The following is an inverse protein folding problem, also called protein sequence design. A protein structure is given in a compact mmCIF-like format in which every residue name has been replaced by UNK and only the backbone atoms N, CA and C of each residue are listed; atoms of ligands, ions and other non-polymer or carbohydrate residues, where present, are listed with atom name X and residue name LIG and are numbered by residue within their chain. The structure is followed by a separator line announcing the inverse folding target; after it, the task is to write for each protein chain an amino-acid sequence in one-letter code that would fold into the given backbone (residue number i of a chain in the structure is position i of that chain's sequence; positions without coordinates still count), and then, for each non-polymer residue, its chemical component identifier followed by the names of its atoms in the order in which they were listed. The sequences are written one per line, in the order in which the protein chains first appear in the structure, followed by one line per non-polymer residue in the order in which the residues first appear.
data_IF_353681373078
#
_entry.id   IF_353681373078
#
_cell.length_a   1.000
_cell.length_b   1.000
_cell.length_c   1.000
_cell.angle_alpha   90.00
_cell.angle_beta   90.00
_cell.angle_gamma   90.00
#
_symmetry.space_group_name_H-M   'P 1'
#
loop_
_entity.id
_entity.type
_entity.pdbx_description
1 polymer ?
#
# COMPACT_ATOMS: atom_id res chain seq x y z
N UNK A 1 -20.08 -6.55 -10.62
CA UNK A 1 -20.59 -7.77 -10.46
C UNK A 1 -20.38 -8.32 -8.80
N UNK A 2 -20.93 -8.75 -7.90
CA UNK A 2 -20.75 -9.63 -6.71
C UNK A 2 -20.45 -10.88 -7.02
N UNK A 3 -19.47 -11.44 -6.84
CA UNK A 3 -18.74 -12.80 -6.42
C UNK A 3 -19.93 -13.45 -5.36
N UNK A 4 -19.91 -14.89 -5.96
CA UNK A 4 -20.93 -15.83 -4.75
C UNK A 4 -20.44 -16.22 -3.14
N UNK A 5 -18.71 -15.46 -3.59
CA UNK A 5 -18.44 -15.51 -1.94
C UNK A 5 -18.51 -14.05 -1.12
N UNK A 6 -18.97 -12.97 -1.50
CA UNK A 6 -19.27 -11.76 -1.61
C UNK A 6 -20.92 -11.57 -0.98
N UNK A 7 -21.75 -12.50 -1.94
CA UNK A 7 -23.30 -12.66 -1.67
C UNK A 7 -23.37 -13.68 -0.71
N UNK A 8 -22.44 -14.65 0.02
CA UNK A 8 -22.45 -14.99 1.02
C UNK A 8 -21.83 -14.73 2.44
N UNK A 9 -21.12 -13.46 2.19
CA UNK A 9 -20.12 -13.13 3.29
C UNK A 9 -19.52 -13.73 3.69
N UNK A 10 -18.61 -14.96 3.05
CA UNK A 10 -17.56 -15.67 3.21
C UNK A 10 -16.37 -14.70 3.32
N UNK A 11 -16.44 -13.99 2.96
CA UNK A 11 -15.01 -12.59 2.47
C UNK A 11 -14.71 -11.95 3.86
N UNK A 12 -15.78 -12.34 5.07
CA UNK A 12 -15.92 -11.49 5.90
C UNK A 12 -15.54 -12.53 7.04
N UNK A 13 -15.02 -13.74 6.87
CA UNK A 13 -14.83 -15.01 7.72
C UNK A 13 -13.76 -15.25 7.61
N UNK A 14 -12.85 -15.66 8.79
CA UNK A 14 -11.80 -15.60 8.47
C UNK A 14 -11.29 -17.79 8.56
N UNK A 15 -10.36 -18.35 7.81
CA UNK A 15 -9.91 -17.90 6.97
C UNK A 15 -9.89 -17.48 5.62
N UNK A 16 -10.83 -17.62 5.11
CA UNK A 16 -11.45 -17.26 3.90
C UNK A 16 -10.69 -15.64 3.16
N UNK A 17 -11.05 -14.60 4.17
CA UNK A 17 -10.54 -13.52 3.91
C UNK A 17 -9.41 -12.91 3.48
N UNK A 18 -8.77 -14.17 4.16
CA UNK A 18 -6.89 -13.96 3.94
C UNK A 18 -6.40 -14.42 2.15
N UNK A 19 -7.50 -15.71 2.22
CA UNK A 19 -7.18 -16.33 0.38
C UNK A 19 -7.63 -14.83 -0.39
N UNK A 20 -8.67 -14.75 -0.19
CA UNK A 20 -8.99 -13.21 -0.99
C UNK A 20 -8.05 -12.49 -1.22
N UNK A 21 -7.28 -12.13 -0.47
CA UNK A 21 -5.99 -11.20 -0.92
C UNK A 21 -5.10 -12.18 -1.84
N UNK A 22 -4.95 -13.28 -1.92
CA UNK A 22 -3.86 -14.65 -2.59
C UNK A 22 -4.29 -15.09 -3.95
N UNK A 23 -6.05 -14.26 -4.22
CA UNK A 23 -6.89 -14.48 -5.64
C UNK A 23 -5.35 -14.60 -6.85
N UNK A 24 -4.58 -13.49 -6.52
CA UNK A 24 -3.45 -13.47 -7.91
C UNK A 24 -2.34 -15.11 -7.92
N UNK A 25 -2.19 -15.17 -6.84
CA UNK A 25 -0.90 -16.26 -6.74
C UNK A 25 -1.63 -17.77 -6.91
N UNK A 26 -3.60 -17.83 -6.47
CA UNK A 26 -3.82 -19.17 -6.79
C UNK A 26 -4.56 -19.32 -8.00
N UNK A 27 -4.54 -18.00 -8.61
CA UNK A 27 -5.16 -17.81 -10.04
C UNK A 27 -3.91 -18.64 -10.90
N UNK A 28 -2.23 -18.66 -10.66
CA UNK A 28 -1.29 -19.02 -10.81
C UNK A 28 -1.13 -20.16 -10.76
N UNK A 29 -1.40 -20.89 -9.96
CA UNK A 29 -1.38 -22.35 -9.07
C UNK A 29 -2.17 -23.06 -9.92
N UNK A 30 -3.59 -22.52 -10.37
CA UNK A 30 -4.66 -22.83 -11.04
C UNK A 30 -4.36 -23.42 -11.95
N UNK A 31 -3.43 -22.20 -13.12
CA UNK A 31 -3.34 -22.05 -14.77
C UNK A 31 -1.86 -23.69 -15.20
N UNK A 32 -1.07 -23.40 -13.74
CA UNK A 32 -0.22 -24.39 -13.43
C UNK A 32 -0.55 -25.87 -13.50
N UNK A 33 -1.68 -26.35 -12.62
CA UNK A 33 -2.51 -27.44 -12.34
C UNK A 33 -3.18 -27.34 -13.79
N UNK A 34 -4.20 -26.49 -14.46
CA UNK A 34 -4.37 -26.87 -15.75
C UNK A 34 -3.55 -27.29 -16.97
N UNK A 35 -2.29 -26.97 -16.90
CA UNK A 35 -1.63 -27.18 -17.40
C UNK A 35 -0.56 -28.91 -17.30
N UNK A 36 -0.46 -29.03 -16.44
CA UNK A 36 -0.42 -30.35 -16.16
C UNK A 36 -1.47 -31.01 -16.83
N UNK A 37 -2.78 -31.14 -15.85
CA UNK A 37 -3.92 -31.96 -16.31
C UNK A 37 -4.14 -31.76 -17.88
N UNK A 38 -4.05 -30.92 -18.65
CA UNK A 38 -4.19 -31.09 -19.72
C UNK A 38 -3.12 -31.77 -20.71
N UNK A 39 -1.74 -31.52 -19.91
CA UNK A 39 -0.47 -32.54 -20.81
C UNK A 39 -1.24 -33.74 -19.79
N UNK A 40 -1.43 -34.41 -19.03
CA UNK A 40 -1.88 -35.64 -18.41
C UNK A 40 -3.10 -36.63 -19.24
N UNK A 41 -3.90 -35.63 -19.92
CA UNK A 41 -5.16 -35.75 -20.28
C UNK A 41 -5.10 -36.35 -22.09
N UNK A 42 -3.49 -36.18 -22.44
CA UNK A 42 -3.46 -37.31 -23.63
C UNK A 42 -3.19 -38.13 -23.39
N UNK A 43 -2.65 -39.05 -21.98
CA UNK A 43 -2.65 -40.35 -22.01
C UNK A 43 -4.07 -41.13 -21.03
N UNK A 44 -4.73 -40.23 -20.88
CA UNK A 44 -5.28 -40.15 -19.95
C UNK A 44 -6.44 -39.32 -19.74
N UNK A 45 -7.19 -39.79 -21.28
CA UNK A 45 -8.55 -39.01 -21.95
C UNK A 45 -9.68 -38.99 -20.72
N UNK A 46 -9.81 -39.51 -19.64
CA UNK A 46 -10.51 -39.53 -18.27
C UNK A 46 -10.54 -38.01 -17.54
N UNK A 47 -9.07 -37.09 -17.58
CA UNK A 47 -8.49 -36.11 -16.99
C UNK A 47 -8.74 -34.97 -17.94
N UNK A 48 -9.90 -35.34 -19.21
CA UNK A 48 -9.78 -33.42 -19.88
C UNK A 48 -11.06 -32.79 -18.86
N UNK A 49 -11.94 -33.83 -18.39
CA UNK A 49 -12.93 -33.14 -17.52
C UNK A 49 -12.61 -32.44 -16.57
N UNK A 50 -11.51 -32.68 -15.60
CA UNK A 50 -11.07 -31.90 -14.05
C UNK A 50 -10.39 -30.17 -15.40
N UNK A 51 -9.87 -31.08 -16.53
CA UNK A 51 -8.69 -29.53 -16.67
C UNK A 51 -9.84 -28.72 -17.66
N UNK A 52 -10.94 -29.55 -17.90
CA UNK A 52 -11.97 -28.20 -18.58
C UNK A 52 -12.79 -27.29 -17.27
N UNK A 53 -12.76 -27.85 -16.11
CA UNK A 53 -13.60 -27.92 -15.17
C UNK A 53 -12.78 -26.18 -14.59
N UNK A 54 -11.40 -26.60 -14.52
CA UNK A 54 -10.52 -25.57 -13.66
C UNK A 54 -9.89 -24.41 -15.04
N UNK A 55 -10.00 -25.30 -16.59
CA UNK A 55 -10.13 -24.11 -17.03
C UNK A 55 -11.08 -22.94 -16.92
N UNK A 56 -12.32 -23.45 -16.61
CA UNK A 56 -13.23 -22.69 -16.50
C UNK A 56 -13.44 -21.62 -15.55
N UNK A 57 -12.93 -21.85 -14.52
CA UNK A 57 -12.98 -21.63 -12.91
C UNK A 57 -11.11 -20.52 -13.36
N UNK A 58 -10.39 -21.06 -13.66
CA UNK A 58 -9.62 -19.91 -14.31
C UNK A 58 -10.20 -19.14 -15.33
N UNK A 59 -10.40 -19.21 -16.40
CA UNK A 59 -10.56 -18.06 -17.14
C UNK A 59 -11.98 -16.99 -16.24
N UNK A 60 -13.00 -17.33 -14.99
CA UNK A 60 -13.47 -16.37 -14.84
C UNK A 60 -12.91 -15.67 -13.54
N UNK A 61 -12.24 -16.55 -12.51
CA UNK A 61 -11.17 -15.41 -11.96
C UNK A 61 -10.50 -14.84 -12.41
N UNK A 62 -9.13 -14.82 -13.65
CA UNK A 62 -8.70 -13.82 -14.63
C UNK A 62 -9.17 -13.13 -14.87
N UNK A 63 -10.82 -13.28 -15.59
CA UNK A 63 -11.83 -12.31 -16.07
C UNK A 63 -12.20 -11.31 -14.94
N UNK A 64 -12.27 -11.50 -13.85
CA UNK A 64 -12.83 -11.04 -12.33
C UNK A 64 -11.29 -10.17 -11.99
N UNK A 65 -10.04 -10.34 -12.10
CA UNK A 65 -8.91 -9.73 -11.69
C UNK A 65 -7.95 -9.19 -12.64
N UNK A 66 -8.47 -9.22 -14.04
CA UNK A 66 -7.81 -8.46 -14.71
C UNK A 66 -8.04 -6.87 -14.96
N UNK A 67 -9.55 -6.53 -14.43
CA UNK A 67 -9.80 -5.37 -14.40
C UNK A 67 -8.95 -4.35 -13.18
N UNK A 68 -8.54 -5.13 -12.48
CA UNK A 68 -7.61 -4.53 -11.37
C UNK A 68 -6.30 -4.52 -10.99
N UNK A 69 -5.81 -5.50 -12.34
CA UNK A 69 -4.48 -5.23 -12.62
C UNK A 69 -4.10 -4.02 -14.46
N UNK A 70 -5.31 -3.93 -14.73
CA UNK A 70 -4.63 -2.87 -15.40
C UNK A 70 -4.95 -1.66 -14.92
N UNK A 71 -3.64 -1.21 -14.50
CA UNK A 71 -3.98 0.24 -14.91
C UNK A 71 -4.42 1.32 -15.81
N UNK A 72 -5.83 1.44 -16.10
CA UNK A 72 -6.19 2.25 -17.48
C UNK A 72 -6.72 3.72 -16.69
N UNK A 73 -6.17 4.01 -17.84
CA UNK A 73 -6.90 6.29 -17.32
C UNK A 73 -8.14 5.87 -17.18
N UNK A 74 -8.72 6.28 -16.14
CA UNK A 74 -10.28 6.56 -15.68
C UNK A 74 -10.60 7.74 -16.53
N UNK A 75 -11.80 7.82 -17.02
CA UNK A 75 -12.18 8.64 -17.36
C UNK A 75 -12.75 9.91 -16.04
N UNK A 76 -11.33 10.66 -15.40
CA UNK A 76 -11.36 11.60 -14.42
C UNK A 76 -11.92 12.50 -14.99
N UNK A 77 -13.49 13.22 -14.52
CA UNK A 77 -14.08 14.38 -14.25
C UNK A 77 -13.58 14.58 -13.08
N UNK A 78 -12.42 15.39 -12.64
CA UNK A 78 -11.91 15.96 -11.80
C UNK A 78 -10.64 16.57 -12.08
N UNK A 79 -10.03 16.94 -10.96
CA UNK A 79 -8.59 17.16 -10.34
C UNK A 79 -8.09 15.71 -10.06
N UNK A 80 -6.77 15.29 -10.59
CA UNK A 80 -6.18 14.48 -10.07
C UNK A 80 -5.43 14.84 -8.72
N UNK A 81 -5.75 13.76 -7.79
CA UNK A 81 -5.27 14.26 -6.24
C UNK A 81 -4.39 12.71 -5.97
N UNK A 82 -2.84 13.40 -5.46
CA UNK A 82 -1.89 12.12 -5.23
C UNK A 82 -2.17 12.08 -3.89
N UNK A 83 -1.65 10.73 -2.92
CA UNK A 83 -1.87 9.97 -2.07
C UNK A 83 -0.79 9.22 -1.65
N UNK A 84 -0.04 9.87 -0.45
CA UNK A 84 1.23 9.01 0.00
C UNK A 84 0.38 7.99 1.67
N UNK A 85 1.14 6.74 1.23
CA UNK A 85 0.47 6.01 2.32
C UNK A 85 1.82 5.44 2.91
N UNK A 86 2.13 5.68 4.01
CA UNK A 86 3.12 5.28 4.73
C UNK A 86 3.22 4.61 6.08
N UNK A 87 3.39 3.31 6.93
CA UNK A 87 3.77 2.89 7.98
C UNK A 87 4.89 3.35 8.58
N UNK A 88 5.15 3.87 9.65
CA UNK A 88 6.22 4.57 10.28
C UNK A 88 7.35 3.80 11.33
N UNK A 89 6.51 2.27 11.63
CA UNK A 89 7.05 1.71 12.30
C UNK A 89 7.31 2.18 13.87
N UNK A 90 6.12 2.29 14.55
CA UNK A 90 6.30 3.08 15.77
C UNK A 90 7.30 4.49 15.46
N UNK A 91 6.78 5.15 14.77
CA UNK A 91 7.84 6.17 14.32
C UNK A 91 9.36 6.38 14.44
N UNK A 92 9.50 5.05 14.03
CA UNK A 92 11.16 4.91 13.78
C UNK A 92 11.60 4.70 12.44
N UNK A 93 10.63 5.30 11.46
CA UNK A 93 11.14 5.98 9.75
C UNK A 93 12.16 7.15 10.53
N UNK A 94 13.19 7.39 9.67
CA UNK A 94 13.90 8.61 9.30
C UNK A 94 13.29 9.69 9.04
N UNK A 95 13.07 10.81 9.70
CA UNK A 95 12.06 11.77 9.85
C UNK A 95 12.97 12.83 8.51
N UNK A 96 13.81 12.84 8.43
CA UNK A 96 15.09 13.56 7.48
C UNK A 96 14.28 13.03 6.16
N UNK A 97 14.49 11.73 6.08
CA UNK A 97 13.76 10.75 4.56
C UNK A 97 12.34 10.99 4.04
N UNK A 98 11.79 11.00 5.21
CA UNK A 98 10.33 11.04 5.48
C UNK A 98 9.85 12.42 4.45
N UNK A 99 10.62 13.81 5.44
CA UNK A 99 10.45 15.07 4.92
C UNK A 99 11.10 15.23 3.08
N UNK A 100 11.79 14.21 3.00
CA UNK A 100 12.59 14.28 1.40
C UNK A 100 11.42 14.07 0.71
N UNK A 101 10.96 12.88 1.18
CA UNK A 101 10.11 12.10 0.63
C UNK A 101 8.73 13.04 0.37
N UNK A 102 8.27 13.50 1.47
CA UNK A 102 7.41 14.61 1.03
C UNK A 102 7.29 15.94 0.44
N UNK A 103 8.45 16.25 0.29
CA UNK A 103 8.96 17.45 -0.39
C UNK A 103 8.90 17.08 -1.91
N UNK A 104 9.40 15.81 -1.74
CA UNK A 104 9.84 15.39 -4.36
C UNK A 104 8.43 15.20 -4.51
N UNK A 105 7.74 13.87 -3.73
CA UNK A 105 6.06 13.34 -4.07
C UNK A 105 5.37 14.84 -4.10
N UNK A 106 5.19 15.45 -3.34
CA UNK A 106 4.25 16.19 -3.10
C UNK A 106 2.81 16.43 -3.18
N UNK A 107 2.63 15.14 -2.08
CA UNK A 107 1.48 14.79 -2.03
C UNK A 107 0.38 15.41 -2.00
N UNK A 108 -0.88 15.57 -2.45
CA UNK A 108 -1.79 16.70 -1.43
C UNK A 108 -2.93 16.10 -0.33
N UNK A 109 -2.49 14.31 -0.12
CA UNK A 109 -2.83 13.98 0.99
C UNK A 109 -1.76 13.06 1.63
N UNK A 110 -1.67 12.61 3.01
CA UNK A 110 -0.60 11.48 3.11
C UNK A 110 -1.75 10.94 4.40
N UNK A 111 -1.88 9.29 4.42
CA UNK A 111 -1.91 8.12 5.47
C UNK A 111 -0.92 7.73 6.11
N UNK A 112 -0.41 8.45 7.52
CA UNK A 112 0.99 8.21 8.32
C UNK A 112 0.42 7.18 9.17
N UNK A 113 0.81 5.84 9.34
CA UNK A 113 0.49 4.73 10.10
C UNK A 113 1.35 4.68 11.35
N UNK A 114 1.21 4.68 12.32
CA UNK A 114 2.63 4.22 13.36
C UNK A 114 3.37 5.92 13.64
N UNK A 115 2.06 6.43 13.29
CA UNK A 115 2.74 8.55 13.57
C UNK A 115 1.89 9.01 14.47
N UNK A 116 2.31 8.73 15.80
CA UNK A 116 1.60 9.60 17.05
C UNK A 116 2.31 11.07 17.01
N UNK A 117 1.96 11.60 18.42
CA UNK A 117 2.32 12.74 18.25
C UNK A 117 3.78 13.54 18.48
N UNK A 118 4.50 12.38 18.76
CA UNK A 118 5.95 12.54 19.31
C UNK A 118 6.35 12.26 17.80
N UNK A 119 6.56 11.45 16.99
CA UNK A 119 7.09 12.20 15.73
C UNK A 119 6.43 12.55 14.60
N UNK A 120 4.90 13.48 14.86
CA UNK A 120 4.69 14.56 13.97
C UNK A 120 5.31 16.10 14.37
N UNK A 121 5.91 15.78 15.99
CA UNK A 121 6.45 16.76 16.51
C UNK A 121 8.01 17.19 15.83
N UNK A 122 8.16 16.04 15.51
CA UNK A 122 9.60 15.81 14.35
C UNK A 122 9.50 16.24 13.33
N UNK A 123 8.52 15.66 12.84
CA UNK A 123 8.25 16.03 11.06
C UNK A 123 7.58 17.24 11.04
N UNK A 124 7.03 17.89 11.53
CA UNK A 124 5.86 19.07 11.31
C UNK A 124 6.84 20.51 10.86
N UNK A 125 7.82 20.61 11.68
CA UNK A 125 8.60 21.56 11.03
C UNK A 125 9.20 21.47 9.90
N UNK A 126 9.36 20.12 9.40
CA UNK A 126 10.44 19.96 8.12
C UNK A 126 9.41 20.59 7.06
N UNK A 127 7.96 20.49 7.06
CA UNK A 127 7.00 19.76 5.99
C UNK A 127 6.22 21.03 6.26
N UNK A 128 5.49 21.90 7.79
CA UNK A 128 4.89 22.93 7.57
C UNK A 128 5.09 24.34 6.55
N UNK A 129 6.59 24.73 6.63
CA UNK A 129 6.98 25.51 5.70
C UNK A 129 7.04 25.29 4.29
N UNK A 130 6.55 23.87 3.55
CA UNK A 130 5.95 23.81 2.44
C UNK A 130 4.74 23.63 2.37
N UNK A 131 3.90 23.93 2.99
CA UNK A 131 2.29 24.01 3.14
C UNK A 131 1.42 22.86 3.69
N UNK A 132 1.88 21.98 4.37
CA UNK A 132 1.05 20.91 4.78
C UNK A 132 1.33 21.13 6.33
N UNK A 133 -0.26 20.74 6.73
CA UNK A 133 -0.39 20.43 8.09
C UNK A 133 -1.38 19.16 8.66
N UNK A 134 -1.15 18.73 10.41
CA UNK A 134 -1.21 17.32 10.30
C UNK A 134 -2.35 17.48 11.01
N UNK A 135 -3.29 16.11 10.88
CA UNK A 135 -4.57 15.55 11.90
C UNK A 135 -4.05 14.47 12.56
N UNK A 136 -4.27 14.27 13.60
CA UNK A 136 -3.44 13.75 14.34
C UNK A 136 -4.23 12.69 15.27
N UNK A 137 -4.67 11.69 15.25
CA UNK A 137 -5.41 10.69 16.22
C UNK A 137 -4.65 9.51 17.13
N UNK A 138 -4.80 9.40 18.31
CA UNK A 138 -3.76 8.10 18.86
C UNK A 138 -5.14 7.28 19.58
N UNK A 139 -4.62 6.05 19.34
CA UNK A 139 -5.78 4.63 20.03
C UNK A 139 -5.67 5.03 21.78
N UNK A 140 -6.99 4.28 22.00
CA UNK A 140 -7.20 4.45 23.55
C UNK A 140 -5.81 3.35 23.96
N UNK A 141 -4.93 2.54 23.73
CA UNK A 141 -4.22 1.79 24.06
C UNK A 141 -2.86 2.57 24.18
N UNK A 142 -2.85 3.96 23.78
CA UNK A 142 -1.34 4.67 23.92
C UNK A 142 -0.86 4.73 25.20
N UNK A 143 0.33 4.86 25.25
CA UNK A 143 0.83 5.32 26.39
C UNK A 143 1.29 6.97 26.35
N UNK A 144 0.61 7.58 25.21
CA UNK A 144 1.30 9.15 24.79
C UNK A 144 2.93 9.44 24.19
N UNK A 145 3.60 8.01 24.91
CA UNK A 145 5.15 8.14 24.33
C UNK A 145 4.98 7.55 22.95
N UNK A 146 4.98 6.21 22.65
CA UNK A 146 4.95 5.27 21.44
C UNK A 146 3.66 5.81 20.27
N UNK A 147 4.44 5.96 19.55
CA UNK A 147 3.07 6.24 18.36
C UNK A 147 2.94 4.81 17.45
N UNK A 148 2.78 3.70 17.65
CA UNK A 148 2.16 2.76 17.43
C UNK A 148 0.97 2.75 17.05
N UNK A 149 0.43 3.27 18.32
CA UNK A 149 -0.72 3.71 17.91
C UNK A 149 -1.36 4.81 17.37
N UNK A 150 -0.45 5.73 16.54
CA UNK A 150 -1.02 6.68 15.85
C UNK A 150 -1.70 7.03 14.64
N UNK A 151 -2.50 7.36 14.01
CA UNK A 151 -2.73 7.70 12.62
C UNK A 151 -2.89 9.36 12.76
N UNK A 152 -1.85 9.47 11.71
CA UNK A 152 -1.59 10.88 11.21
C UNK A 152 -1.96 10.98 9.81
N UNK A 153 -2.75 12.16 9.36
CA UNK A 153 -2.91 12.06 8.31
C UNK A 153 -2.38 14.24 7.96
N UNK A 154 -1.83 14.07 6.73
CA UNK A 154 -0.79 14.90 6.38
C UNK A 154 -1.68 15.91 5.08
N UNK A 155 -1.84 16.73 5.47
CA UNK A 155 -3.25 17.71 4.64
C UNK A 155 -2.15 19.33 3.57
N UNK A 156 -2.20 18.74 2.18
CA UNK A 156 -1.63 19.85 1.44
C UNK A 156 -2.73 21.73 1.78
N UNK A 157 -2.05 22.63 2.29
CA UNK A 157 -2.67 23.94 2.55
C UNK A 157 -3.49 24.41 1.17
N UNK A 158 -2.89 23.98 -0.55
CA UNK A 158 -3.64 24.06 -1.34
C UNK A 158 -5.32 23.09 -1.78
N UNK A 159 -5.13 22.44 -0.29
CA UNK A 159 -6.86 21.89 -0.76
C UNK A 159 -7.48 22.61 0.12
N UNK A 160 -6.86 23.89 0.64
CA UNK A 160 -7.84 24.78 1.65
C UNK A 160 -8.44 24.47 2.72
N UNK A 161 -9.73 24.83 3.18
CA UNK A 161 -10.55 24.17 4.35
C UNK A 161 -10.85 22.58 4.29
N UNK A 162 -10.88 21.90 5.61
CA UNK A 162 -10.85 20.49 5.16
C UNK A 162 -11.08 20.68 6.56
N UNK A 163 -12.85 19.68 6.38
CA UNK A 163 -13.30 19.08 8.11
C UNK A 163 -12.68 17.86 8.60
N UNK A 164 -12.05 17.40 9.53
CA UNK A 164 -12.04 16.22 10.26
C UNK A 164 -12.43 15.79 11.13
N UNK A 165 -12.33 14.26 11.40
CA UNK A 165 -13.31 13.50 12.15
C UNK A 165 -12.31 12.57 12.37
N UNK A 166 -12.11 12.59 14.01
CA UNK A 166 -11.43 11.13 14.38
C UNK A 166 -12.42 9.96 15.10
N UNK A 167 -12.35 8.64 14.44
CA UNK A 167 -13.05 7.63 15.49
C UNK A 167 -11.81 6.91 16.21
N UNK A 168 -12.38 6.62 17.07
CA UNK A 168 -11.23 6.29 18.79
C UNK A 168 -12.06 4.77 19.00
N UNK A 169 -13.18 4.30 18.41
CA UNK A 169 -13.91 2.99 18.76
C UNK A 169 -12.95 2.30 18.60
N UNK A 170 -12.13 1.91 18.05
CA UNK A 170 -10.60 0.78 17.20
C UNK A 170 -9.62 1.01 18.32
N UNK A 171 -8.89 -0.11 18.72
CA UNK A 171 -7.59 -0.23 19.08
C UNK A 171 -6.88 0.72 18.65
N UNK A 172 -6.67 0.97 17.02
CA UNK A 172 -6.27 2.07 16.08
C UNK A 172 -7.12 3.09 15.84
N UNK A 173 -6.84 4.26 15.89
CA UNK A 173 -8.16 5.60 15.26
C UNK A 173 -8.08 5.31 14.16
N UNK A 174 -9.23 6.15 13.92
CA UNK A 174 -9.53 6.28 12.01
C UNK A 174 -9.30 7.49 12.43
N UNK A 175 -8.86 8.38 10.86
CA UNK A 175 -9.17 10.33 10.73
C UNK A 175 -9.75 9.64 9.42
N UNK A 176 -10.67 10.75 9.28
CA UNK A 176 -11.53 10.88 8.19
C UNK A 176 -11.51 12.40 7.65
N UNK A 177 -11.04 12.89 5.95
CA UNK A 177 -11.07 14.25 6.12
C UNK A 177 -11.80 14.74 4.70
N UNK A 178 -12.67 15.49 4.91
CA UNK A 178 -13.50 15.76 3.88
C UNK A 178 -13.49 17.19 3.28
N UNK A 179 -14.10 17.57 2.59
CA UNK A 179 -14.11 19.20 2.07
C UNK A 179 -13.09 19.74 1.62
N UNK A 180 -13.10 21.35 1.35
CA UNK A 180 -11.71 21.74 0.58
C UNK A 180 -11.91 21.56 -0.68
N UNK A 181 -10.34 21.45 -1.31
CA UNK A 181 -10.19 20.79 -2.69
C UNK A 181 -10.76 19.18 -2.72
N UNK A 182 -11.33 18.49 -1.96
CA UNK A 182 -11.38 17.07 -2.14
C UNK A 182 -13.02 16.86 -2.64
N UNK A 183 -14.09 18.07 -2.63
CA UNK A 183 -15.16 17.75 -3.36
C UNK A 183 -15.82 17.24 -2.30
N UNK A 184 -16.67 16.14 -2.89
CA UNK A 184 -17.81 14.81 -2.91
C UNK A 184 -16.79 13.69 -1.80
N UNK A 185 -15.49 13.96 -1.98
CA UNK A 185 -14.69 12.92 -1.91
C UNK A 185 -14.53 12.30 -0.26
N UNK A 186 -14.34 11.52 0.10
CA UNK A 186 -13.84 11.47 1.68
C UNK A 186 -11.98 10.73 1.81
N UNK A 187 -11.48 11.13 2.06
CA UNK A 187 -10.17 10.83 2.87
C UNK A 187 -10.27 9.57 3.76
N UNK A 188 -9.65 8.75 3.94
CA UNK A 188 -9.53 8.04 5.67
C UNK A 188 -8.79 6.85 5.20
N UNK A 189 -7.68 7.64 6.85
CA UNK A 189 -6.61 6.90 6.87
C UNK A 189 -7.22 6.18 8.24
N UNK A 190 -6.49 4.76 8.20
CA UNK A 190 -6.58 3.83 9.20
C UNK A 190 -5.50 2.77 9.52
N UNK A 191 -5.23 2.48 10.74
CA UNK A 191 -4.50 1.50 11.19
C UNK A 191 -4.81 0.06 11.15
N UNK A 192 -4.79 -0.76 10.36
CA UNK A 192 -5.40 -2.48 10.94
C UNK A 192 -4.76 -3.13 11.52
N UNK A 193 -5.25 -3.77 12.57
CA UNK A 193 -4.73 -4.63 13.13
C UNK A 193 -4.04 -5.64 12.46
N UNK A 194 -3.08 -6.05 12.47
CA UNK A 194 -2.38 -7.28 12.27
C UNK A 194 -2.77 -8.85 12.71
N UNK A 195 -3.15 -9.48 11.92
CA UNK A 195 -3.73 -10.87 12.62
C UNK A 195 -2.42 -11.55 13.25
N UNK A 196 -3.00 -11.12 14.74
CA UNK A 196 -1.64 -12.48 15.48
C UNK A 196 -1.73 -13.82 15.92
N UNK A 197 -0.89 -14.76 15.92
CA UNK A 197 -1.07 -15.65 16.35
C UNK A 197 -0.98 -16.06 17.77
N UNK A 198 -2.54 -16.75 18.17
CA UNK A 198 -2.81 -16.65 19.56
C UNK A 198 -2.94 -17.82 19.98
N UNK A 199 -2.54 -18.93 21.15
CA UNK A 199 -2.94 -19.79 21.85
C UNK A 199 -4.59 -20.15 21.91
N UNK A 200 -4.98 -21.03 21.61
CA UNK A 200 -6.12 -21.16 20.99
C UNK A 200 -6.75 -21.65 22.82
N UNK A 201 -8.00 -21.37 23.28
CA UNK A 201 -8.92 -21.52 24.72
C UNK A 201 -8.33 -23.15 24.91
N UNK A 202 -8.81 -23.77 24.09
CA UNK A 202 -8.73 -25.16 24.26
C UNK A 202 -7.64 -25.91 24.29
N UNK A 203 -6.17 -25.49 24.36
CA UNK A 203 -5.25 -26.14 23.95
C UNK A 203 -4.60 -26.73 23.13
N UNK A 204 -4.99 -26.31 21.88
CA UNK A 204 -4.64 -26.95 20.37
C UNK A 204 -4.10 -26.35 19.88
N UNK A 205 -3.73 -26.46 18.75
CA UNK A 205 -2.61 -25.91 17.99
C UNK A 205 -3.25 -24.15 17.45
N UNK A 206 -2.06 -23.24 17.09
CA UNK A 206 -1.87 -21.67 17.16
C UNK A 206 -3.71 -21.41 16.46
N UNK A 207 -4.22 -20.57 17.28
CA UNK A 207 -5.62 -19.76 16.13
C UNK A 207 -4.79 -18.32 15.74
N UNK A 208 -5.58 -17.57 14.46
CA UNK A 208 -5.39 -16.64 14.26
C UNK A 208 -6.61 -15.84 14.84
N UNK A 209 -5.72 -14.32 15.65
CA UNK A 209 -7.02 -13.66 16.35
C UNK A 209 -7.15 -12.41 15.70
N UNK A 210 -7.99 -11.66 15.54
CA UNK A 210 -8.02 -10.13 15.55
C UNK A 210 -8.62 -9.46 16.46
N UNK A 211 -7.78 -8.88 17.43
CA UNK A 211 -8.21 -7.99 18.62
C UNK A 211 -8.42 -6.79 17.77
N UNK A 212 -10.11 -6.29 18.38
CA UNK A 212 -10.59 -5.16 17.72
C UNK A 212 -12.15 -5.39 17.26
N UNK A 213 -13.25 -5.01 17.79
CA UNK A 213 -14.73 -4.67 17.01
C UNK A 213 -14.19 -3.78 16.36
N UNK A 214 -14.27 -4.35 15.09
CA UNK A 214 -14.57 -3.17 13.78
C UNK A 214 -16.57 -2.63 13.96
N UNK A 215 -16.58 -1.84 14.49
CA UNK A 215 -17.76 -0.90 13.70
C UNK A 215 -18.21 -1.36 11.86
N UNK A 216 -19.62 -2.07 11.68
CA UNK A 216 -19.65 -2.20 10.36
C UNK A 216 -20.55 -0.90 9.78
N UNK A 217 -20.16 0.08 9.65
CA UNK A 217 -20.09 1.50 8.98
C UNK A 217 -20.49 0.88 7.44
N UNK A 218 -21.81 0.70 6.90
CA UNK A 218 -21.98 0.89 5.50
C UNK A 218 -22.67 2.03 5.29
N UNK A 219 -21.84 3.06 4.55
CA UNK A 219 -22.09 4.11 3.88
C UNK A 219 -21.40 4.00 2.36
N UNK A 220 -22.08 4.27 1.51
CA UNK A 220 -21.45 4.33 0.21
C UNK A 220 -21.25 5.50 -0.36
N UNK A 221 -19.76 5.48 0.01
CA UNK A 221 -19.08 6.60 -0.84
C UNK A 221 -18.73 6.54 -2.22
N UNK A 222 -18.93 6.95 -3.18
CA UNK A 222 -18.08 7.06 -4.47
C UNK A 222 -16.41 6.77 -4.37
N UNK A 223 -16.35 6.18 -5.75
CA UNK A 223 -14.69 5.31 -6.14
C UNK A 223 -14.04 6.71 -6.35
N UNK A 224 -12.48 6.65 -5.20
CA UNK A 224 -11.47 7.29 -5.63
C UNK A 224 -10.69 6.17 -5.32
N UNK A 225 -9.99 6.29 -6.98
CA UNK A 225 -8.61 5.39 -6.88
C UNK A 225 -6.98 6.03 -6.74
N UNK A 226 -6.44 6.09 -5.88
CA UNK A 226 -4.90 6.47 -5.72
C UNK A 226 -4.01 5.71 -6.45
N UNK A 227 -3.42 6.61 -7.77
CA UNK A 227 -2.27 5.30 -9.27
C UNK A 227 -1.36 6.51 -8.40
N UNK A 228 -0.37 5.78 -8.04
CA UNK A 228 1.08 5.60 -8.07
C UNK A 228 1.79 4.94 -7.67
N UNK A 229 3.15 4.53 -8.86
CA UNK A 229 3.91 3.19 -8.14
C UNK A 229 5.00 4.51 -7.35
N UNK A 230 5.02 4.02 -5.94
CA UNK A 230 5.79 4.03 -5.08
C UNK A 230 7.57 2.95 -5.35
N UNK A 231 8.43 3.78 -5.49
CA UNK A 231 9.35 2.03 -5.53
C UNK A 231 9.80 2.02 -4.35
N UNK A 232 9.48 0.53 -4.17
CA UNK A 232 9.80 0.30 -2.03
C UNK A 232 11.32 0.08 -2.30
N UNK A 233 12.19 0.96 -2.22
CA UNK A 233 13.62 0.90 -1.01
C UNK A 233 13.73 0.27 0.06
N UNK A 234 13.82 -1.26 0.01
CA UNK A 234 14.11 -1.58 0.93
C UNK A 234 15.86 -1.82 1.81
N UNK A 235 15.83 -1.05 2.74
CA UNK A 235 16.98 -1.09 3.34
C UNK A 235 17.28 -2.42 4.08
N UNK A 236 18.27 -3.02 3.87
CA UNK A 236 18.76 -4.16 4.50
C UNK A 236 19.40 -3.99 5.87
N UNK A 237 18.52 -4.65 6.60
CA UNK A 237 19.08 -4.91 8.01
C UNK A 237 19.87 -5.97 7.93
N UNK A 238 21.08 -5.71 8.48
CA UNK A 238 22.34 -6.88 8.77
C UNK A 238 21.72 -8.33 9.35
N UNK A 239 21.88 -9.59 9.18
CA UNK A 239 21.25 -10.59 9.90
C UNK A 239 21.27 -10.57 11.64
N UNK A 240 20.75 -11.52 12.03
CA UNK A 240 20.74 -11.68 13.44
C UNK A 240 21.75 -12.27 13.77
N UNK A 241 22.81 -11.79 14.81
CA UNK A 241 24.34 -12.24 15.02
C UNK A 241 25.24 -12.11 14.27
N UNK A 242 25.08 -10.94 13.54
CA UNK A 242 26.58 -10.40 13.00
C UNK A 242 27.31 -10.09 14.50
N UNK A 243 28.60 -10.65 14.35
CA UNK A 243 29.68 -10.20 15.78
C UNK A 243 30.02 -8.48 15.53
N UNK A 244 29.95 -7.77 16.98
CA UNK A 244 30.50 -6.78 16.93
C UNK A 244 31.86 -6.70 16.85
N UNK A 245 32.39 -6.12 15.96
CA UNK A 245 33.57 -5.55 16.55
C UNK A 245 34.39 -5.54 17.47
N UNK A 246 35.52 -5.77 18.20
CA UNK A 246 36.36 -5.56 19.62
C UNK A 246 36.60 -4.31 19.66
N UNK A 247 36.12 -3.71 20.79
CA UNK A 247 36.55 -2.16 21.31
C UNK A 247 38.00 -2.64 21.11
N UNK A 248 39.11 -1.79 20.45
CA UNK A 248 40.72 -1.71 21.08
C UNK A 248 40.61 -0.81 22.35
N UNK A 249 41.82 -1.68 23.66
CA UNK A 249 41.93 -0.48 24.41
C UNK A 249 42.51 0.72 24.37
N UNK A 250 41.87 1.62 25.25
CA UNK A 250 41.92 2.85 24.66
C UNK A 250 41.32 4.00 24.06
N UNK A 251 40.40 3.69 23.50
CA UNK A 251 39.47 4.64 22.30
C UNK A 251 37.87 4.46 22.79
N UNK A 252 37.38 5.19 23.11
CA UNK A 252 35.95 5.89 23.19
C UNK A 252 35.10 4.93 22.29
N UNK A 253 34.57 3.59 22.87
CA UNK A 253 33.30 2.96 21.84
C UNK A 253 32.60 3.98 21.05
N UNK A 254 32.52 4.50 19.89
CA UNK A 254 31.83 4.98 19.52
C UNK A 254 30.48 3.78 19.06
N UNK A 255 29.76 4.65 18.88
CA UNK A 255 27.99 3.46 19.40
C UNK A 255 27.61 3.05 18.08
N UNK A 256 27.28 1.63 17.70
CA UNK A 256 27.15 0.93 16.30
C UNK A 256 27.01 2.10 15.20
N UNK A 257 27.55 2.10 14.16
CA UNK A 257 27.50 3.23 13.18
C UNK A 257 25.48 2.41 12.55
N UNK A 258 25.37 4.16 12.13
CA UNK A 258 23.78 3.30 11.01
C UNK A 258 23.82 2.37 9.85
N UNK A 259 23.52 1.99 9.72
CA UNK A 259 23.25 1.26 8.67
C UNK A 259 23.61 2.16 7.42
N UNK A 260 24.78 2.12 6.63
CA UNK A 260 25.05 3.12 5.35
C UNK A 260 23.79 2.61 4.09
N UNK A 261 23.08 3.38 3.80
CA UNK A 261 22.12 3.36 2.45
C UNK A 261 22.77 3.81 1.58
N UNK A 262 24.06 2.99 0.72
CA UNK A 262 24.67 3.21 -0.71
C UNK A 262 23.58 3.97 -1.58
N UNK A 263 23.75 5.29 -2.15
CA UNK A 263 23.08 4.82 -3.28
C UNK A 263 23.84 4.21 -4.45
N UNK A 264 23.04 3.61 -4.84
CA UNK A 264 22.93 2.98 -6.44
C UNK A 264 22.73 3.77 -7.39
N UNK A 265 24.28 3.59 -8.15
CA UNK A 265 24.13 4.63 -9.27
C UNK A 265 22.82 4.18 -10.19
N UNK A 266 22.20 4.85 -10.47
CA UNK A 266 21.29 4.91 -11.49
C UNK A 266 21.53 4.82 -13.03
N UNK A 267 21.92 3.97 -13.52
CA UNK A 267 22.29 3.85 -15.30
C UNK A 267 21.55 4.34 -15.65
N UNK A 268 20.94 5.45 -16.34
CA UNK A 268 20.45 6.18 -17.56
C UNK A 268 20.67 5.13 -19.00
N UNK A 269 20.29 4.53 -19.07
CA UNK A 269 19.99 4.22 -20.39
C UNK A 269 18.63 5.00 -21.42
N UNK A 270 19.36 5.99 -21.95
CA UNK A 270 19.01 6.92 -22.91
C UNK A 270 19.01 5.97 -24.27
N UNK A 271 17.70 5.07 -24.72
CA UNK A 271 18.17 5.28 -25.88
C UNK A 271 16.86 6.37 -26.80
N UNK A 272 18.00 7.04 -27.88
CA UNK A 272 17.69 7.95 -28.60
C UNK A 272 17.53 7.27 -29.54
N UNK A 273 15.76 7.66 -30.20
CA UNK A 273 15.29 7.09 -31.74
C UNK A 273 15.15 8.24 -32.25
N UNK A 274 16.11 8.17 -33.52
CA UNK A 274 16.10 8.81 -34.56
C UNK A 274 14.98 9.34 -35.40
N UNK A 275 14.02 10.06 -35.57
CA UNK A 275 13.40 10.21 -36.61
C UNK A 275 13.57 10.91 -37.68
N UNK A 276 13.38 9.63 -38.64
CA UNK A 276 13.89 10.18 -39.73
C UNK A 276 12.75 11.16 -40.94
N UNK A 277 13.07 12.34 -40.85
CA UNK A 277 11.87 13.41 -41.06
C UNK A 277 12.15 13.59 -43.06
N UNK A 278 11.16 12.78 -43.18
CA UNK A 278 10.85 12.71 -45.08
C UNK A 278 10.90 14.49 -45.27
N UNK A 279 11.30 14.56 -46.55
CA UNK A 279 11.30 15.72 -47.31
C UNK A 279 10.13 15.15 -48.15
N UNK A 280 9.35 16.31 -47.81
CA UNK A 280 8.23 16.49 -48.98
C UNK A 280 8.28 17.86 -50.06
N UNK A 281 8.91 17.94 -50.87
CA UNK A 281 9.22 18.24 -52.15
C UNK A 281 8.08 18.88 -52.78
N UNK A 282 7.82 20.32 -53.15
CA UNK A 282 7.38 21.46 -53.92
C UNK A 282 7.55 21.49 -54.81
N UNK A 283 6.49 21.42 -56.20
CA UNK A 283 6.84 21.64 -57.31
C UNK A 283 5.96 21.65 -58.00
N UNK A 284 5.09 22.68 -58.69
CA UNK A 284 5.94 23.84 -59.82
C UNK A 284 4.50 24.92 -59.73
N UNK A 285 4.61 26.29 -60.67
CA UNK A 285 3.58 27.28 -60.41
C UNK A 285 2.63 27.01 -61.78
N UNK A 286 1.93 27.89 -62.06
CA UNK A 286 0.98 28.17 -63.38
C UNK A 286 -0.33 28.50 -62.46
N UNK A 287 -1.14 29.68 -63.10
CA UNK A 287 -1.15 30.25 -63.84
C UNK A 287 -1.26 31.94 -63.30
#
# INVERSE_FOLDING_TARGET
MLTLPDLLRIDRVTPFAQVVSFRPYLLVGVAALVLVLAGLSWRRRRLLLPAVALLAVLAVGAGMTAPRTQAGPLPAGGQPVTVLAVNALDGSADVAEMAELIRSERPDLGALIEVGPWYRDRLAPLVEPLGYRFITATGTDSDGITDVFGVSVLVAAHLGEVTSTAGTSTQFPIVEVEGGGLGATRFVAFHAVAPVLVTCPSGARTCVSWRGTAPVASRRSSRATSTRRGTIRRCAMPPPGAPTPPCSAGRACTPPGRPRCRAGSARRSTTSSSRTRSRRRTSRPGT
#
